data_IF_369417565106
#
_entry.id   IF_369417565106
#
_cell.length_a   1.000
_cell.length_b   1.000
_cell.length_c   1.000
_cell.angle_alpha   90.00
_cell.angle_beta   90.00
_cell.angle_gamma   90.00
#
_symmetry.space_group_name_H-M   'P 1'
#
loop_
_entity.id
_entity.type
_entity.pdbx_description
1 polymer ?
#
# COMPACT_ATOMS: atom_id res chain seq x y z
N UNK A 1 55.02 13.84 -1.13
CA UNK A 1 53.80 12.79 -0.54
C UNK A 1 54.47 11.20 -1.83
N UNK A 2 54.88 10.70 -1.39
CA UNK A 2 55.02 9.71 -2.38
C UNK A 2 54.20 8.25 -2.35
N UNK A 3 52.86 8.27 -2.85
CA UNK A 3 51.50 7.67 -3.15
C UNK A 3 52.28 5.76 -3.23
N UNK A 4 52.55 4.90 -2.78
CA UNK A 4 53.58 3.63 -2.99
C UNK A 4 52.56 2.89 -3.61
N UNK A 5 53.24 2.62 -4.85
CA UNK A 5 52.70 1.48 -6.23
C UNK A 5 51.59 0.85 -5.73
N UNK A 6 51.30 0.65 -4.66
CA UNK A 6 50.53 -0.49 -3.91
C UNK A 6 49.30 -0.12 -3.60
N UNK A 7 49.32 1.04 -3.16
CA UNK A 7 48.29 1.78 -3.04
C UNK A 7 47.62 2.27 -4.13
N UNK A 8 47.97 2.34 -5.19
CA UNK A 8 47.57 2.67 -6.32
C UNK A 8 46.79 1.33 -7.08
N UNK A 9 47.44 0.54 -6.90
CA UNK A 9 46.77 -0.71 -7.13
C UNK A 9 45.66 -1.21 -6.53
N UNK A 10 45.75 -0.88 -5.04
CA UNK A 10 44.48 -1.04 -4.30
C UNK A 10 43.57 -0.62 -4.59
N UNK A 11 43.32 1.10 -4.90
CA UNK A 11 42.42 1.69 -5.64
C UNK A 11 42.17 1.65 -6.62
N UNK A 12 42.48 1.01 -7.31
CA UNK A 12 42.23 0.93 -8.78
C UNK A 12 41.79 -0.29 -8.94
N UNK A 13 41.64 -1.17 -8.06
CA UNK A 13 41.24 -2.68 -7.77
C UNK A 13 39.54 -2.27 -7.13
N UNK A 14 39.62 -1.22 -6.15
CA UNK A 14 38.76 -0.75 -5.34
C UNK A 14 36.92 -0.35 -6.41
N UNK A 15 37.73 0.98 -7.46
CA UNK A 15 36.97 1.47 -7.79
C UNK A 15 37.19 0.60 -9.46
N UNK A 16 37.51 -0.37 -9.72
CA UNK A 16 37.29 -1.12 -10.35
C UNK A 16 35.85 -2.15 -9.99
N UNK A 17 35.97 -2.96 -8.92
CA UNK A 17 35.09 -3.20 -8.39
C UNK A 17 33.49 -2.70 -7.95
N UNK A 18 34.17 -1.54 -7.99
CA UNK A 18 32.51 -0.38 -7.66
C UNK A 18 32.23 -0.10 -8.86
N UNK A 19 32.75 -0.21 -9.61
CA UNK A 19 32.52 -0.04 -11.44
C UNK A 19 31.99 -1.18 -11.84
N UNK A 20 32.68 -2.40 -11.67
CA UNK A 20 31.57 -3.71 -11.98
C UNK A 20 30.38 -4.01 -11.32
N UNK A 21 30.38 -3.19 -9.88
CA UNK A 21 28.52 -4.13 -8.94
C UNK A 21 27.74 -2.68 -9.72
N UNK A 22 27.85 -1.77 -10.03
CA UNK A 22 27.63 -0.76 -10.93
C UNK A 22 26.75 -1.23 -12.63
N UNK A 23 27.84 -1.86 -13.15
CA UNK A 23 27.17 -2.77 -14.64
C UNK A 23 26.02 -3.70 -14.32
N UNK A 24 26.09 -4.35 -13.17
CA UNK A 24 25.25 -5.74 -13.25
C UNK A 24 24.32 -5.18 -12.50
N UNK A 25 24.15 -3.92 -12.45
CA UNK A 25 22.67 -3.54 -11.35
C UNK A 25 21.42 -3.34 -13.29
N UNK A 26 22.68 -2.48 -14.06
CA UNK A 26 22.17 -2.41 -15.11
C UNK A 26 21.73 -3.46 -16.21
N UNK A 27 22.03 -4.82 -15.88
CA UNK A 27 21.82 -5.44 -16.79
C UNK A 27 20.84 -6.66 -16.45
N UNK A 28 20.39 -6.28 -15.35
CA UNK A 28 18.95 -7.60 -15.32
C UNK A 28 17.76 -6.96 -15.30
N UNK A 29 17.01 -7.43 -16.35
CA UNK A 29 15.34 -7.01 -16.76
C UNK A 29 14.79 -6.63 -16.01
N UNK A 30 14.26 -5.30 -15.61
CA UNK A 30 13.05 -4.70 -14.73
C UNK A 30 11.84 -4.40 -15.34
N UNK A 31 10.69 -4.30 -14.30
CA UNK A 31 9.42 -3.68 -14.68
C UNK A 31 9.37 -1.96 -14.83
N UNK A 32 9.65 -1.59 -16.23
CA UNK A 32 9.72 -0.19 -15.69
C UNK A 32 8.01 0.41 -16.04
N UNK A 33 8.11 1.48 -15.19
CA UNK A 33 6.51 1.83 -15.40
C UNK A 33 6.20 3.01 -15.42
N UNK A 34 5.65 3.46 -16.48
CA UNK A 34 5.22 5.01 -17.05
C UNK A 34 4.24 5.63 -16.61
N UNK A 35 3.76 7.17 -16.03
CA UNK A 35 2.51 7.40 -15.32
C UNK A 35 1.00 7.22 -15.92
N UNK A 36 1.02 6.72 -16.87
CA UNK A 36 -0.07 6.28 -18.16
C UNK A 36 -0.44 4.95 -17.72
N UNK A 37 0.27 4.09 -17.14
CA UNK A 37 -0.46 2.89 -16.71
C UNK A 37 0.97 1.68 -17.82
N UNK A 38 1.92 1.98 -18.36
CA UNK A 38 2.38 0.87 -19.58
C UNK A 38 3.38 0.92 -18.37
N UNK A 39 3.61 -0.69 -18.90
CA UNK A 39 4.50 -1.28 -17.92
C UNK A 39 5.74 -1.63 -19.50
N UNK A 40 6.56 -2.07 -19.08
CA UNK A 40 7.88 -2.85 -19.79
C UNK A 40 8.67 -3.67 -19.19
N UNK A 41 8.82 -4.51 -19.57
CA UNK A 41 9.85 -5.43 -18.59
C UNK A 41 11.15 -5.04 -19.99
N UNK A 42 12.11 -4.41 -19.32
CA UNK A 42 13.08 -4.01 -20.22
C UNK A 42 14.59 -4.04 -18.96
N UNK A 43 15.66 -4.05 -19.87
CA UNK A 43 17.03 -3.91 -19.15
C UNK A 43 17.47 -2.39 -19.47
N UNK A 44 18.22 -1.82 -18.91
CA UNK A 44 18.61 -0.60 -18.79
C UNK A 44 20.24 -0.37 -19.79
N UNK A 45 19.60 0.18 -21.19
CA UNK A 45 20.70 0.12 -22.22
C UNK A 45 21.21 1.40 -21.37
N UNK A 46 20.93 2.84 -21.51
CA UNK A 46 21.40 4.15 -21.52
C UNK A 46 20.79 4.83 -21.45
N UNK A 47 21.25 5.92 -20.23
CA UNK A 47 20.59 7.10 -20.63
C UNK A 47 21.19 8.43 -21.82
N UNK A 48 20.01 9.15 -22.59
CA UNK A 48 20.45 10.28 -22.89
C UNK A 48 19.40 11.25 -22.67
N UNK A 49 20.51 12.49 -21.70
CA UNK A 49 19.75 13.57 -21.55
C UNK A 49 17.99 12.96 -20.54
N UNK A 50 17.15 13.63 -21.35
CA UNK A 50 15.76 13.77 -20.62
C UNK A 50 15.04 12.13 -21.26
N UNK A 51 15.99 11.12 -21.52
CA UNK A 51 15.37 9.75 -22.10
C UNK A 51 16.09 8.65 -21.61
N UNK A 52 15.51 7.53 -21.57
CA UNK A 52 15.70 6.46 -20.92
C UNK A 52 15.96 5.38 -22.64
N UNK A 53 16.89 4.89 -22.90
CA UNK A 53 16.91 3.91 -23.85
C UNK A 53 17.29 2.33 -22.83
N UNK A 54 15.37 1.57 -23.27
CA UNK A 54 15.49 0.43 -22.62
C UNK A 54 15.19 -0.94 -23.70
N UNK A 55 16.00 -2.25 -23.48
CA UNK A 55 15.70 -2.90 -24.49
C UNK A 55 15.07 -3.93 -23.73
N UNK A 56 13.81 -4.55 -24.70
CA UNK A 56 12.58 -5.09 -24.51
C UNK A 56 13.40 -6.53 -24.25
N UNK A 57 12.71 -7.77 -24.07
CA UNK A 57 12.89 -9.49 -23.92
C UNK A 57 13.01 -9.79 -25.34
N UNK A 58 12.05 -8.87 -26.39
CA UNK A 58 12.65 -9.46 -28.10
C UNK A 58 13.65 -8.37 -28.86
N UNK A 59 14.86 -7.95 -28.32
CA UNK A 59 15.92 -7.37 -28.16
C UNK A 59 15.62 -6.11 -28.61
N UNK A 60 14.32 -5.44 -29.29
CA UNK A 60 14.35 -3.98 -29.72
C UNK A 60 14.50 -3.06 -28.41
N UNK A 61 15.58 -1.98 -28.64
CA UNK A 61 15.08 -0.91 -27.83
C UNK A 61 13.84 0.03 -28.31
N UNK A 62 13.20 0.77 -27.21
CA UNK A 62 12.81 1.22 -26.41
C UNK A 62 12.81 2.99 -25.82
N UNK A 63 12.69 3.87 -26.47
CA UNK A 63 12.66 5.27 -26.07
C UNK A 63 11.53 5.81 -25.25
N UNK A 64 11.83 5.96 -23.55
CA UNK A 64 10.89 6.42 -22.65
C UNK A 64 11.65 7.68 -22.50
N UNK A 65 10.62 8.67 -21.85
CA UNK A 65 10.87 9.92 -21.35
C UNK A 65 11.06 10.09 -19.66
N UNK A 66 12.20 10.22 -19.46
CA UNK A 66 12.33 9.97 -17.62
C UNK A 66 11.79 10.40 -16.47
N UNK A 67 11.35 11.62 -17.21
CA UNK A 67 10.32 12.41 -16.34
C UNK A 67 8.55 11.87 -16.27
N UNK A 68 8.68 10.66 -16.94
CA UNK A 68 7.20 10.00 -17.11
C UNK A 68 7.44 8.67 -16.87
N UNK A 69 8.23 8.13 -16.02
CA UNK A 69 8.73 7.28 -14.99
C UNK A 69 8.34 6.92 -13.75
N UNK A 70 8.29 6.39 -13.20
CA UNK A 70 8.32 6.02 -11.84
C UNK A 70 9.17 6.76 -11.04
N UNK A 71 8.72 7.74 -9.66
CA UNK A 71 9.79 8.27 -9.01
C UNK A 71 10.83 7.17 -8.64
N UNK A 72 10.81 6.10 -7.99
CA UNK A 72 11.23 4.76 -7.82
C UNK A 72 12.23 4.68 -9.50
N UNK A 73 11.99 4.55 -10.14
CA UNK A 73 12.76 4.33 -11.53
C UNK A 73 13.40 5.59 -12.17
N UNK A 74 12.99 6.45 -11.23
CA UNK A 74 13.63 7.97 -11.94
C UNK A 74 15.18 7.83 -10.95
N UNK A 75 15.36 7.20 -9.28
CA UNK A 75 16.05 7.19 -8.31
C UNK A 75 17.15 6.30 -8.67
N UNK A 76 16.26 5.31 -9.70
CA UNK A 76 17.38 3.87 -10.27
C UNK A 76 18.05 4.29 -10.93
N UNK A 77 17.60 5.05 -11.75
CA UNK A 77 18.67 5.62 -12.91
C UNK A 77 19.62 7.03 -12.42
N UNK A 78 19.04 7.31 -11.29
CA UNK A 78 20.53 8.59 -10.47
C UNK A 78 21.27 7.65 -9.56
N UNK A 79 21.14 6.29 -9.33
CA UNK A 79 22.03 5.91 -8.36
C UNK A 79 22.84 4.17 -9.36
N UNK A 80 21.83 4.21 -10.17
CA UNK A 80 22.85 2.64 -11.39
C UNK A 80 22.91 3.36 -12.28
N UNK A 81 22.24 4.14 -12.63
CA UNK A 81 21.90 4.27 -14.85
C UNK A 81 22.89 5.41 -14.80
N UNK A 82 23.90 6.24 -14.19
CA UNK A 82 24.63 7.50 -14.46
C UNK A 82 23.90 8.89 -14.41
N UNK A 83 22.37 9.13 -13.86
CA UNK A 83 21.57 9.81 -14.44
C UNK A 83 22.17 10.86 -13.66
N UNK A 84 22.37 12.14 -14.18
CA UNK A 84 22.05 13.94 -13.51
C UNK A 84 20.75 13.19 -12.36
N UNK A 85 21.35 13.92 -11.27
CA UNK A 85 20.47 14.00 -10.57
C UNK A 85 19.30 14.87 -10.83
N UNK A 86 18.34 14.62 -10.86
CA UNK A 86 17.45 15.92 -11.35
C UNK A 86 16.76 16.54 -9.96
N UNK A 87 16.98 17.65 -10.07
CA UNK A 87 16.37 18.55 -8.67
C UNK A 87 14.96 18.51 -8.69
N UNK A 88 14.38 17.65 -7.79
CA UNK A 88 13.01 17.39 -7.10
C UNK A 88 12.58 18.65 -6.72
N UNK A 89 12.30 19.55 -7.60
CA UNK A 89 10.98 20.55 -6.93
C UNK A 89 10.38 20.52 -5.93
N UNK A 90 10.03 20.88 -4.96
CA UNK A 90 9.46 20.92 -3.86
C UNK A 90 8.06 21.18 -4.16
N UNK A 91 8.24 22.14 -4.81
CA UNK A 91 6.74 22.36 -5.30
C UNK A 91 6.65 21.47 -6.17
N UNK A 92 6.61 20.36 -6.84
CA UNK A 92 6.21 19.72 -7.96
C UNK A 92 4.63 19.56 -7.58
N UNK A 93 4.10 19.65 -7.77
CA UNK A 93 2.53 18.63 -7.93
C UNK A 93 2.55 16.92 -7.58
N UNK A 94 2.26 16.64 -6.81
CA UNK A 94 2.29 15.08 -6.33
C UNK A 94 1.26 14.62 -7.06
N UNK A 95 1.73 13.91 -8.49
CA UNK A 95 1.49 12.73 -9.14
C UNK A 95 0.23 11.82 -8.43
N UNK A 96 -1.25 11.50 -8.85
CA UNK A 96 -1.75 10.40 -8.47
C UNK A 96 -1.79 9.58 -9.59
N UNK A 97 -1.08 8.71 -9.50
CA UNK A 97 -0.75 7.65 -10.61
C UNK A 97 -2.32 6.84 -10.65
N UNK A 98 -2.44 6.52 -9.91
CA UNK A 98 -4.03 5.43 -9.64
C UNK A 98 -5.42 6.26 -10.49
N UNK A 99 -5.38 7.82 -10.40
CA UNK A 99 -6.06 8.44 -10.97
C UNK A 99 -5.39 8.96 -12.29
N UNK A 100 -4.27 9.26 -13.19
CA UNK A 100 -3.93 9.22 -14.10
C UNK A 100 -3.68 8.23 -15.30
N UNK A 101 -3.71 7.21 -14.92
CA UNK A 101 -3.18 5.79 -15.63
C UNK A 101 -4.51 6.01 -16.78
N UNK A 102 -4.55 4.86 -17.39
CA UNK A 102 -5.56 5.07 -18.61
C UNK A 102 -5.57 3.91 -18.45
N UNK A 103 -7.12 3.28 -17.66
CA UNK A 103 -7.22 1.96 -17.56
C UNK A 103 -8.21 1.58 -18.23
N UNK A 104 -7.74 0.19 -19.39
CA UNK A 104 -8.77 -0.37 -19.92
C UNK A 104 -9.31 -1.21 -20.00
N UNK A 105 -11.12 -0.82 -19.50
CA UNK A 105 -11.96 -1.82 -19.20
C UNK A 105 -11.96 -3.45 -19.84
N UNK A 106 -11.41 -3.52 -20.90
CA UNK A 106 -11.58 -4.54 -21.66
C UNK A 106 -10.56 -5.90 -21.25
N UNK A 107 -9.85 -5.25 -19.94
CA UNK A 107 -8.96 -6.56 -19.16
C UNK A 107 -9.66 -7.18 -18.29
N UNK A 108 -10.78 -6.63 -18.17
CA UNK A 108 -11.61 -7.12 -17.00
C UNK A 108 -12.32 -8.05 -17.85
N UNK A 109 -12.19 -9.70 -17.37
CA UNK A 109 -12.82 -10.79 -17.74
C UNK A 109 -13.45 -11.46 -16.85
N UNK A 110 -14.83 -11.45 -17.32
CA UNK A 110 -15.55 -12.06 -16.61
C UNK A 110 -15.61 -13.87 -17.17
N UNK A 111 -15.70 -14.77 -15.93
CA UNK A 111 -15.38 -15.76 -15.88
C UNK A 111 -16.60 -16.55 -15.81
N UNK A 112 -16.63 -17.54 -17.21
CA UNK A 112 -17.66 -18.33 -16.94
C UNK A 112 -17.95 -19.64 -15.79
N UNK A 113 -16.28 -20.12 -15.23
CA UNK A 113 -16.86 -20.91 -14.17
C UNK A 113 -17.35 -19.94 -12.80
N UNK A 114 -17.29 -20.60 -11.89
CA UNK A 114 -17.48 -19.59 -10.23
C UNK A 114 -16.92 -20.17 -9.39
N UNK A 115 -16.47 -19.28 -8.63
CA UNK A 115 -15.89 -19.65 -7.38
C UNK A 115 -16.81 -20.31 -6.10
N UNK A 116 -16.66 -21.84 -5.82
CA UNK A 116 -16.92 -22.76 -4.95
C UNK A 116 -15.89 -22.52 -3.51
N UNK A 117 -16.68 -22.71 -2.58
CA UNK A 117 -16.12 -22.58 -1.17
C UNK A 117 -15.80 -24.08 -1.75
N UNK A 118 -14.89 -25.30 -0.49
CA UNK A 118 -14.80 -26.08 -0.17
C UNK A 118 -16.43 -26.98 0.20
N UNK A 119 -16.74 -28.46 0.11
CA UNK A 119 -17.27 -29.04 0.38
C UNK A 119 -18.39 -29.03 2.21
N UNK A 120 -19.36 -28.34 2.01
CA UNK A 120 -20.02 -28.40 3.63
C UNK A 120 -20.01 -26.65 3.31
N UNK A 121 -20.02 -25.96 2.60
CA UNK A 121 -20.37 -24.28 2.48
C UNK A 121 -20.53 -24.64 1.68
N UNK A 122 -22.36 -24.11 1.47
CA UNK A 122 -23.29 -23.84 -0.03
C UNK A 122 -23.32 -22.37 -0.38
N UNK A 123 -21.94 -21.82 -1.02
CA UNK A 123 -21.76 -20.36 -1.68
C UNK A 123 -20.96 -20.39 -3.15
N UNK A 124 -21.42 -19.89 -3.69
CA UNK A 124 -21.13 -19.61 -5.30
C UNK A 124 -20.37 -18.06 -5.21
N UNK A 125 -19.62 -17.67 -5.86
CA UNK A 125 -19.46 -16.33 -6.04
C UNK A 125 -19.31 -16.15 -8.00
N UNK A 126 -20.23 -15.42 -8.62
CA UNK A 126 -19.44 -14.88 -10.22
C UNK A 126 -17.92 -14.34 -10.24
N UNK A 127 -17.40 -14.68 -11.11
CA UNK A 127 -15.72 -14.32 -10.59
C UNK A 127 -15.53 -12.98 -11.52
N UNK A 128 -15.09 -12.14 -11.79
CA UNK A 128 -14.25 -11.06 -12.39
C UNK A 128 -12.98 -11.19 -12.32
N UNK A 129 -12.13 -11.12 -13.57
CA UNK A 129 -10.61 -11.73 -13.60
C UNK A 129 -9.83 -10.39 -13.91
N UNK A 130 -9.05 -9.86 -13.70
CA UNK A 130 -8.24 -9.21 -13.97
C UNK A 130 -6.87 -9.26 -13.89
N UNK A 131 -5.60 -8.69 -14.33
CA UNK A 131 -4.31 -9.41 -14.38
C UNK A 131 -3.82 -9.71 -13.00
N UNK A 132 -3.83 -8.76 -12.01
CA UNK A 132 -3.59 -8.74 -10.47
C UNK A 132 -4.45 -9.80 -9.49
N UNK A 133 -5.58 -9.33 -9.96
CA UNK A 133 -7.11 -9.38 -9.34
C UNK A 133 -8.06 -11.08 -9.54
N UNK A 134 -8.42 -11.52 -8.82
CA UNK A 134 -9.73 -12.20 -8.98
C UNK A 134 -10.92 -11.53 -8.10
N UNK A 135 -11.89 -11.11 -8.60
CA UNK A 135 -13.11 -10.30 -7.74
C UNK A 135 -13.86 -11.12 -7.96
N UNK A 136 -14.18 -12.23 -6.73
CA UNK A 136 -15.48 -12.83 -6.80
C UNK A 136 -16.90 -12.51 -5.83
N UNK A 137 -17.29 -11.88 -6.39
CA UNK A 137 -19.34 -11.70 -6.00
C UNK A 137 -20.40 -12.58 -5.91
N UNK A 138 -21.26 -12.21 -4.82
CA UNK A 138 -22.58 -12.62 -4.79
C UNK A 138 -24.05 -11.57 -5.25
N UNK A 139 -24.84 -11.87 -5.14
CA UNK A 139 -25.81 -11.90 -4.92
C UNK A 139 -26.17 -10.64 -6.28
N UNK A 140 -26.25 -9.23 -6.33
CA UNK A 140 -26.84 -8.32 -7.11
C UNK A 140 -25.13 -7.63 -6.81
N UNK A 141 -24.34 -7.91 -6.78
CA UNK A 141 -23.12 -6.83 -6.45
C UNK A 141 -22.19 -7.18 -7.52
N UNK A 142 -22.00 -6.04 -8.26
CA UNK A 142 -20.82 -6.53 -9.56
C UNK A 142 -19.24 -5.74 -9.15
N UNK A 143 -19.08 -6.88 -9.65
CA UNK A 143 -16.93 -6.83 -8.99
C UNK A 143 -16.44 -5.97 -10.39
N UNK A 144 -17.14 -5.62 -11.21
CA UNK A 144 -15.81 -4.64 -12.34
C UNK A 144 -15.56 -3.01 -11.42
N UNK A 145 -16.09 -2.47 -10.99
CA UNK A 145 -16.05 -1.55 -9.95
C UNK A 145 -14.67 -1.63 -9.35
N UNK A 146 -14.91 -2.92 -8.29
CA UNK A 146 -14.05 -2.98 -7.31
C UNK A 146 -12.62 -3.60 -8.24
N UNK A 147 -13.01 -4.24 -9.07
CA UNK A 147 -11.33 -5.10 -10.24
C UNK A 147 -10.87 -3.94 -10.87
N UNK A 148 -11.23 -2.96 -11.05
CA UNK A 148 -10.59 -1.38 -11.68
C UNK A 148 -9.99 -1.11 -10.35
N UNK A 149 -10.35 -0.84 -9.54
CA UNK A 149 -9.55 0.22 -8.23
C UNK A 149 -8.87 -0.84 -7.71
N UNK A 150 -9.15 -1.97 -7.55
CA UNK A 150 -7.48 -2.62 -7.26
C UNK A 150 -6.80 -2.71 -7.86
N UNK A 151 -6.80 -2.82 -9.57
CA UNK A 151 -5.73 -2.79 -10.43
C UNK A 151 -4.90 -1.64 -10.49
N UNK A 152 -5.80 -0.32 -10.28
CA UNK A 152 -5.73 1.18 -10.07
C UNK A 152 -4.56 1.40 -8.89
N UNK A 153 -5.00 0.78 -7.89
CA UNK A 153 -4.08 0.24 -6.50
C UNK A 153 -2.86 0.05 -6.56
N UNK A 154 -3.00 -1.15 -7.49
CA UNK A 154 -1.58 -2.09 -7.71
C UNK A 154 -0.86 -1.37 -8.36
N UNK A 155 -1.41 -1.00 -9.70
CA UNK A 155 -0.11 0.48 -10.63
C UNK A 155 0.51 1.68 -9.67
N UNK A 156 -0.44 1.93 -8.63
CA UNK A 156 -0.04 3.22 -8.02
C UNK A 156 1.10 2.90 -6.70
N UNK A 157 0.77 1.31 -6.66
CA UNK A 157 2.05 0.88 -5.76
C UNK A 157 3.33 0.42 -6.14
N UNK A 158 3.14 -0.08 -7.35
CA UNK A 158 4.32 -0.37 -8.73
C UNK A 158 5.07 1.14 -9.20
N UNK A 159 4.19 1.86 -9.18
CA UNK A 159 4.89 3.28 -9.90
C UNK A 159 5.48 3.75 -8.27
N UNK A 160 5.00 3.84 -7.02
CA UNK A 160 5.66 4.27 -6.13
C UNK A 160 6.76 3.40 -5.24
N UNK A 161 6.60 2.12 -5.69
CA UNK A 161 7.89 1.43 -4.97
C UNK A 161 8.25 0.00 -5.78
N UNK A 162 9.72 0.57 -6.05
CA UNK A 162 10.88 -0.39 -7.10
C UNK A 162 10.77 -1.59 -6.65
N UNK A 163 10.28 -2.52 -7.67
CA UNK A 163 10.72 -4.07 -7.62
C UNK A 163 9.27 -4.60 -6.75
N UNK A 164 8.10 -3.55 -7.07
CA UNK A 164 7.13 -4.12 -6.44
C UNK A 164 6.20 -5.59 -7.49
N UNK A 165 6.42 -5.13 -8.36
CA UNK A 165 5.62 -5.81 -9.20
C UNK A 165 6.52 -7.45 -9.17
N UNK A 166 7.43 -7.21 -8.74
CA UNK A 166 8.08 -8.77 -8.90
C UNK A 166 8.20 -9.31 -7.62
N UNK A 167 7.68 -8.65 -6.72
CA UNK A 167 7.10 -9.01 -5.37
C UNK A 167 5.88 -9.57 -4.99
N UNK A 168 5.05 -8.50 -6.09
CA UNK A 168 3.45 -9.32 -5.96
C UNK A 168 3.59 -10.83 -6.57
N UNK A 169 4.63 -11.07 -8.04
CA UNK A 169 4.86 -11.88 -8.61
C UNK A 169 3.31 -12.39 -9.58
N UNK A 170 3.10 -13.92 -9.89
CA UNK A 170 1.92 -14.05 -11.35
C UNK A 170 0.80 -14.82 -10.56
N UNK A 171 0.58 -14.73 -9.17
CA UNK A 171 -0.63 -15.57 -8.68
C UNK A 171 -1.72 -13.78 -8.50
N UNK A 172 -2.67 -14.45 -8.41
CA UNK A 172 -4.24 -13.34 -8.05
C UNK A 172 -4.32 -12.92 -6.68
N UNK A 173 -4.34 -12.18 -5.86
CA UNK A 173 -5.21 -11.53 -5.38
C UNK A 173 -6.87 -11.50 -5.00
N UNK A 174 -7.53 -12.68 -4.12
CA UNK A 174 -8.24 -12.78 -4.26
C UNK A 174 -9.58 -11.67 -3.34
N UNK A 175 -10.89 -11.43 -3.56
CA UNK A 175 -11.19 -10.15 -3.00
C UNK A 175 -12.82 -10.80 -3.06
N UNK A 176 -13.85 -11.25 -2.10
CA UNK A 176 -14.60 -11.87 -2.26
C UNK A 176 -15.44 -10.53 -1.78
N UNK A 177 -16.55 -10.23 -2.54
CA UNK A 177 -17.89 -9.22 -2.49
C UNK A 177 -19.29 -9.84 -2.06
N UNK A 178 -19.45 -9.79 -0.76
CA UNK A 178 -20.48 -10.78 -0.14
C UNK A 178 -21.53 -9.80 -0.56
N UNK A 179 -22.66 -10.02 -1.37
CA UNK A 179 -24.02 -9.29 -1.53
C UNK A 179 -25.06 -9.48 -1.01
N UNK A 180 -24.86 -10.51 -0.23
CA UNK A 180 -25.55 -10.56 1.21
C UNK A 180 -24.98 -11.01 3.22
N UNK A 181 -25.65 -10.54 3.76
CA UNK A 181 -25.47 -10.76 4.68
C UNK A 181 -24.89 -12.20 4.84
N UNK A 182 -26.13 -13.14 5.01
CA UNK A 182 -25.36 -14.61 4.72
C UNK A 182 -24.49 -15.47 4.09
N UNK A 183 -24.57 -14.33 3.01
CA UNK A 183 -22.73 -15.02 2.25
C UNK A 183 -21.79 -14.54 3.01
N UNK A 184 -21.66 -13.38 3.56
CA UNK A 184 -20.23 -12.94 4.61
C UNK A 184 -20.36 -14.29 5.65
N UNK A 185 -21.13 -13.99 6.36
CA UNK A 185 -21.72 -15.40 7.52
C UNK A 185 -21.28 -16.60 7.35
N UNK A 186 -21.40 -17.24 5.85
CA UNK A 186 -20.81 -18.48 5.20
C UNK A 186 -19.35 -18.53 5.12
N UNK A 187 -19.15 -17.38 4.51
CA UNK A 187 -17.59 -17.06 4.19
C UNK A 187 -16.51 -17.21 5.29
N UNK A 188 -17.29 -16.36 6.39
CA UNK A 188 -16.36 -16.05 7.96
C UNK A 188 -16.85 -17.19 8.47
N UNK A 189 -17.59 -18.06 8.98
CA UNK A 189 -17.65 -19.56 9.09
C UNK A 189 -16.48 -20.56 7.91
N UNK A 190 -16.33 -20.41 7.00
CA UNK A 190 -15.52 -21.56 6.22
C UNK A 190 -13.92 -20.71 7.15
N UNK A 191 -13.85 -19.36 7.36
CA UNK A 191 -12.47 -19.00 7.86
C UNK A 191 -12.18 -19.85 9.34
N UNK A 192 -13.33 -19.57 9.91
CA UNK A 192 -13.14 -19.62 11.20
C UNK A 192 -12.73 -21.18 11.64
N UNK A 193 -13.19 -22.11 10.51
CA UNK A 193 -13.63 -23.53 10.36
C UNK A 193 -11.49 -24.09 9.89
N UNK A 194 -11.24 -23.01 9.28
CA UNK A 194 -9.88 -23.32 8.78
C UNK A 194 -8.47 -22.88 9.73
N UNK A 195 -9.25 -22.28 10.48
CA UNK A 195 -8.44 -21.88 11.60
C UNK A 195 -7.75 -22.63 12.75
N UNK A 196 -9.41 -23.60 12.88
CA UNK A 196 -9.48 -24.10 14.06
C UNK A 196 -9.08 -25.44 13.62
N UNK A 197 -9.60 -25.91 12.63
CA UNK A 197 -8.36 -27.25 11.73
C UNK A 197 -6.75 -27.20 11.19
N UNK A 198 -6.74 -26.01 11.12
CA UNK A 198 -5.09 -25.79 11.57
C UNK A 198 -4.44 -25.43 12.57
N UNK A 199 -5.14 -25.81 14.03
CA UNK A 199 -4.41 -25.84 15.41
C UNK A 199 -4.92 -24.13 15.57
N UNK A 200 -5.35 -23.13 15.44
CA UNK A 200 -5.28 -21.99 15.84
C UNK A 200 -6.62 -21.68 16.01
N UNK A 201 -6.82 -22.54 17.51
CA UNK A 201 -8.12 -21.80 18.02
C UNK A 201 -8.58 -21.00 18.37
N UNK A 202 -7.10 -20.10 19.61
CA UNK A 202 -7.91 -18.60 20.03
C UNK A 202 -8.09 -18.04 18.44
N UNK A 203 -7.44 -17.95 17.46
CA UNK A 203 -7.36 -16.59 16.23
C UNK A 203 -9.50 -17.37 15.77
N UNK A 204 -9.54 -18.36 15.69
CA UNK A 204 -10.79 -19.09 15.49
C UNK A 204 -11.95 -18.08 16.26
N UNK A 205 -11.34 -18.83 17.35
CA UNK A 205 -12.59 -17.54 18.90
C UNK A 205 -13.14 -16.32 18.30
N UNK A 206 -11.26 -15.87 18.02
CA UNK A 206 -11.45 -13.99 17.78
C UNK A 206 -11.94 -13.64 16.48
N UNK A 207 -11.94 -14.53 15.49
CA UNK A 207 -12.21 -14.18 13.97
C UNK A 207 -14.18 -14.33 14.04
N UNK A 208 -14.65 -15.69 14.84
CA UNK A 208 -15.97 -15.92 15.02
C UNK A 208 -16.86 -14.69 15.97
N UNK A 209 -16.11 -13.96 16.86
CA UNK A 209 -16.54 -12.95 17.26
C UNK A 209 -16.66 -11.77 16.63
N UNK A 210 -15.45 -11.23 15.75
CA UNK A 210 -15.35 -9.88 15.01
C UNK A 210 -15.64 -9.85 13.76
N UNK A 211 -15.85 -10.92 13.17
CA UNK A 211 -15.87 -10.90 12.19
C UNK A 211 -17.49 -10.40 11.76
N UNK A 212 -18.43 -10.52 12.45
CA UNK A 212 -19.92 -10.35 12.23
C UNK A 212 -20.18 -8.32 12.24
N UNK A 213 -18.91 -7.94 13.54
CA UNK A 213 -18.89 -6.49 13.33
C UNK A 213 -18.43 -5.83 12.67
N UNK A 214 -17.20 -6.90 11.89
CA UNK A 214 -16.42 -6.15 10.73
C UNK A 214 -17.10 -5.67 9.09
N UNK A 215 -17.20 -4.67 8.54
CA UNK A 215 -17.63 -4.44 7.51
C UNK A 215 -16.40 -4.82 6.15
N UNK A 216 -15.32 -5.31 6.57
CA UNK A 216 -14.42 -5.70 5.44
C UNK A 216 -13.45 -6.70 6.28
N UNK A 217 -13.46 -8.00 6.00
CA UNK A 217 -12.19 -8.78 6.88
C UNK A 217 -10.74 -9.48 5.86
N UNK A 218 -9.49 -9.55 6.40
CA UNK A 218 -8.58 -10.56 5.95
C UNK A 218 -8.81 -11.85 6.19
N UNK A 219 -8.89 -12.83 5.07
CA UNK A 219 -8.61 -14.20 5.71
C UNK A 219 -7.63 -15.28 4.70
N UNK A 220 -7.24 -16.18 5.31
CA UNK A 220 -6.65 -16.97 4.23
C UNK A 220 -7.47 -18.00 3.95
N UNK A 221 -7.24 -18.30 3.15
CA UNK A 221 -7.47 -19.84 1.59
C UNK A 221 -6.96 -20.77 2.13
N UNK A 222 -7.07 -22.16 1.82
CA UNK A 222 -6.52 -22.81 1.98
C UNK A 222 -5.40 -23.44 0.79
N UNK A 223 -4.54 -24.34 0.68
CA UNK A 223 -3.59 -24.68 -0.73
C UNK A 223 -4.45 -25.25 -1.77
N UNK A 224 -5.11 -25.92 -1.75
CA UNK A 224 -6.14 -26.89 -2.87
C UNK A 224 -6.89 -25.76 -3.47
N UNK A 225 -7.56 -24.62 -2.56
CA UNK A 225 -8.19 -23.34 -3.00
C UNK A 225 -7.50 -22.53 -3.68
N UNK A 226 -5.84 -21.72 -3.19
CA UNK A 226 -5.34 -21.56 -4.22
C UNK A 226 -4.58 -22.04 -5.44
N UNK A 227 -4.17 -23.45 -5.95
CA UNK A 227 -4.30 -23.81 -6.78
C UNK A 227 -5.18 -24.01 -7.19
N UNK A 228 -5.97 -24.51 -6.82
CA UNK A 228 -7.31 -24.38 -8.30
C UNK A 228 -7.62 -22.99 -8.72
N UNK A 229 -7.38 -22.14 -7.83
CA UNK A 229 -7.62 -20.89 -8.52
C UNK A 229 -6.43 -19.34 -8.95
N UNK A 230 -5.49 -20.19 -8.48
CA UNK A 230 -4.33 -19.32 -8.98
C UNK A 230 -4.10 -17.92 -8.65
N UNK A 231 -4.43 -18.38 -6.90
CA UNK A 231 -4.28 -17.20 -6.21
C UNK A 231 -3.81 -17.19 -4.58
N UNK A 232 -3.39 -16.03 -4.16
CA UNK A 232 -2.48 -15.53 -3.12
C UNK A 232 -3.55 -16.28 -2.12
N UNK A 233 -2.80 -16.55 -1.29
CA UNK A 233 -2.93 -17.31 0.21
C UNK A 233 -4.10 -16.12 1.23
N UNK A 234 -3.32 -14.99 0.96
CA UNK A 234 -4.15 -14.07 1.87
C UNK A 234 -4.93 -13.38 0.55
N UNK A 235 -6.23 -13.23 1.28
CA UNK A 235 -7.56 -12.58 0.41
C UNK A 235 -8.24 -11.69 1.49
N UNK A 236 -9.74 -11.01 0.65
CA UNK A 236 -10.03 -9.82 1.45
C UNK A 236 -11.51 -9.84 1.20
N UNK A 237 -12.12 -10.04 2.30
CA UNK A 237 -13.82 -10.32 2.00
C UNK A 237 -14.56 -8.95 2.13
N UNK A 238 -15.42 -8.41 2.16
CA UNK A 238 -15.96 -7.39 2.55
C UNK A 238 -18.04 -7.23 2.05
N UNK A 239 -18.67 -6.76 3.40
CA UNK A 239 -19.81 -6.71 3.32
C UNK A 239 -20.64 -5.90 2.36
N UNK A 240 -20.75 -6.14 1.00
CA UNK A 240 -21.57 -5.43 -0.23
C UNK A 240 -22.68 -5.05 0.22
N UNK A 241 -23.50 -5.71 1.01
CA UNK A 241 -24.74 -5.54 1.27
C UNK A 241 -25.33 -4.43 1.93
N UNK A 242 -24.28 -3.46 2.59
CA UNK A 242 -24.29 -2.00 3.33
C UNK A 242 -24.06 -1.03 1.95
N UNK A 243 -24.81 -0.12 2.08
CA UNK A 243 -24.67 0.65 0.93
C UNK A 243 -24.15 2.07 1.36
N UNK A 244 -23.85 2.56 3.07
CA UNK A 244 -22.87 3.17 3.52
C UNK A 244 -21.77 3.19 3.06
N UNK A 245 -21.45 1.87 3.02
CA UNK A 245 -19.90 1.31 3.61
C UNK A 245 -19.38 0.94 1.77
N UNK A 246 -20.32 0.27 1.00
CA UNK A 246 -20.14 -0.13 -0.55
C UNK A 246 -20.99 0.64 -1.10
N UNK A 247 -20.84 1.78 -1.58
CA UNK A 247 -21.19 2.79 -2.72
C UNK A 247 -20.94 1.85 -4.69
N UNK A 248 -21.58 2.68 -4.91
CA UNK A 248 -21.14 2.35 -6.87
C UNK A 248 -20.60 3.17 -6.99
N UNK A 249 -19.59 2.45 -8.30
CA UNK A 249 -18.08 3.31 -9.24
C UNK A 249 -16.64 2.80 -8.66
N UNK A 250 -15.98 3.15 -9.47
CA UNK A 250 -14.61 2.37 -8.68
C UNK A 250 -14.44 3.29 -7.57
N UNK A 251 -14.31 4.76 -7.11
CA UNK A 251 -14.13 5.22 -5.87
C UNK A 251 -14.31 5.07 -5.52
N UNK A 252 -15.13 3.80 -4.41
CA UNK A 252 -15.46 3.63 -3.14
C UNK A 252 -14.73 3.62 -2.30
N UNK A 253 -15.21 4.49 -1.18
CA UNK A 253 -14.03 4.97 -0.56
C UNK A 253 -13.29 3.73 0.65
N UNK A 254 -14.23 2.94 1.56
CA UNK A 254 -14.01 1.55 2.27
C UNK A 254 -13.51 0.61 1.36
N UNK A 255 -13.70 0.07 0.31
CA UNK A 255 -12.42 -0.88 -0.62
C UNK A 255 -11.07 -0.20 -0.52
N UNK A 256 -11.51 1.46 -1.26
CA UNK A 256 -10.15 2.23 -1.45
C UNK A 256 -8.89 1.87 -0.30
N UNK A 257 -9.57 2.28 0.38
CA UNK A 257 -8.95 2.39 2.37
C UNK A 257 -8.03 0.58 2.72
N UNK A 258 -9.39 -0.36 2.53
CA UNK A 258 -8.64 -2.03 2.51
C UNK A 258 -8.17 -2.36 1.49
N UNK A 259 -8.04 -2.26 0.14
CA UNK A 259 -7.14 -2.64 -0.78
C UNK A 259 -5.87 -1.69 -0.63
N UNK A 260 -5.89 -0.49 -0.16
CA UNK A 260 -4.53 0.13 0.04
C UNK A 260 -3.83 -0.66 1.00
N UNK A 261 -4.11 -1.12 2.21
CA UNK A 261 -3.28 -1.44 3.36
C UNK A 261 -2.78 -3.05 2.88
N UNK A 262 -4.05 -3.63 2.02
CA UNK A 262 -3.68 -5.24 1.39
C UNK A 262 -2.24 -5.09 0.14
N UNK A 263 -2.32 -4.29 -0.81
CA UNK A 263 -1.64 -3.74 -1.57
C UNK A 263 0.53 -2.87 -0.74
N UNK A 264 0.13 -2.23 0.21
CA UNK A 264 1.39 -2.05 0.82
C UNK A 264 1.68 -3.32 1.81
N UNK A 265 0.65 -3.71 2.47
CA UNK A 265 0.92 -5.22 3.19
C UNK A 265 2.14 -6.44 2.01
N UNK A 266 1.51 -6.44 0.64
CA UNK A 266 2.60 -7.15 0.26
C UNK A 266 3.82 -6.32 -0.38
N UNK A 267 4.13 -5.33 -0.08
CA UNK A 267 5.62 -4.31 -0.78
C UNK A 267 6.23 -5.01 0.94
N UNK A 268 5.42 -4.68 2.13
CA UNK A 268 6.08 -4.86 3.44
C UNK A 268 6.28 -6.39 3.60
N UNK A 269 6.28 -7.47 2.52
CA UNK A 269 6.71 -9.48 2.53
C UNK A 269 5.64 -9.59 3.45
N UNK A 270 4.39 -8.92 3.68
CA UNK A 270 3.72 -10.03 5.06
C UNK A 270 4.17 -9.72 6.75
N UNK A 271 5.74 -8.80 6.38
CA UNK A 271 6.28 -8.92 7.14
C UNK A 271 6.36 -7.74 8.02
N UNK A 272 5.54 -6.61 8.18
CA UNK A 272 5.49 -5.82 9.15
C UNK A 272 5.07 -5.94 10.91
N UNK A 273 5.49 -7.24 10.74
CA UNK A 273 4.53 -8.15 12.36
C UNK A 273 2.90 -8.29 12.54
N UNK A 274 2.62 -7.54 10.99
CA UNK A 274 1.16 -8.12 11.35
C UNK A 274 0.01 -7.27 12.14
N UNK A 275 -0.80 -7.16 12.59
CA UNK A 275 -1.75 -5.78 13.14
C UNK A 275 -1.21 -6.77 14.84
N UNK A 276 -0.34 -5.78 15.73
CA UNK A 276 -0.04 -5.88 16.70
C UNK A 276 1.67 -6.03 17.37
N UNK A 277 2.41 -5.60 15.87
CA UNK A 277 3.37 -5.01 16.05
C UNK A 277 3.53 -3.32 16.10
N UNK A 278 4.75 -2.93 16.89
CA UNK A 278 5.03 -1.68 17.07
C UNK A 278 4.92 -0.59 15.51
N UNK A 279 4.21 0.38 15.61
CA UNK A 279 4.41 0.92 14.29
C UNK A 279 3.62 0.77 13.03
N UNK A 280 2.75 -0.77 13.04
CA UNK A 280 1.92 -1.03 12.07
C UNK A 280 0.49 -0.31 12.19
N UNK A 281 0.14 -0.22 12.84
CA UNK A 281 -0.95 1.01 13.33
C UNK A 281 -1.02 2.34 12.35
N UNK A 282 0.33 2.80 12.45
CA UNK A 282 0.73 4.35 12.36
C UNK A 282 1.02 4.19 10.64
N UNK A 283 1.63 3.40 10.11
CA UNK A 283 2.44 3.08 8.53
C UNK A 283 0.52 2.81 7.92
N UNK A 284 0.18 0.91 8.44
CA UNK A 284 -0.59 0.61 7.57
C UNK A 284 -2.45 1.40 7.96
N UNK A 285 -2.91 1.65 9.18
CA UNK A 285 -3.94 2.79 8.97
C UNK A 285 -3.82 3.70 8.78
N UNK A 286 -2.73 4.43 8.81
CA UNK A 286 -2.62 5.68 8.06
C UNK A 286 -2.59 5.95 6.51
N UNK A 287 -1.91 4.96 5.75
CA UNK A 287 -2.13 4.87 4.50
C UNK A 287 -3.32 4.60 3.78
N UNK A 288 -4.34 3.43 4.39
CA UNK A 288 -5.32 3.11 3.87
C UNK A 288 -6.12 4.36 3.99
N UNK A 289 -6.30 5.09 5.41
CA UNK A 289 -6.59 6.87 5.13
C UNK A 289 -6.81 7.91 4.12
N UNK A 290 -4.85 7.71 3.71
CA UNK A 290 -4.76 8.55 3.17
C UNK A 290 -4.51 8.13 1.84
N UNK A 291 -4.94 7.00 1.34
CA UNK A 291 -5.69 6.87 0.05
C UNK A 291 -7.06 6.61 -0.43
N UNK A 292 -7.55 6.31 0.87
CA UNK A 292 -9.11 6.51 0.66
C UNK A 292 -9.56 8.07 0.25
N UNK A 293 -8.86 8.97 1.01
CA UNK A 293 -9.20 10.38 0.78
C UNK A 293 -9.07 10.76 -0.35
N UNK A 294 -7.35 10.63 -0.61
CA UNK A 294 -6.72 10.99 -1.99
C UNK A 294 -7.71 10.31 -2.98
N UNK A 295 -7.76 9.40 -3.08
CA UNK A 295 -8.86 9.14 -4.55
C UNK A 295 -10.21 8.90 -4.48
N UNK A 296 -10.87 9.15 -3.43
CA UNK A 296 -12.41 9.57 -3.37
C UNK A 296 -12.88 10.92 -2.59
N UNK A 297 -11.87 11.62 -2.46
CA UNK A 297 -12.20 12.48 -1.56
C UNK A 297 -12.87 12.70 -0.26
N UNK A 298 -13.08 11.50 0.34
CA UNK A 298 -14.11 11.31 1.70
C UNK A 298 -13.63 9.97 1.98
N UNK A 299 -13.81 9.90 3.55
CA UNK A 299 -13.55 9.16 4.08
C UNK A 299 -14.97 8.23 4.78
N UNK A 300 -15.58 7.04 4.37
CA UNK A 300 -16.52 6.69 5.13
C UNK A 300 -16.13 5.24 5.95
N UNK A 301 -14.92 4.82 5.84
CA UNK A 301 -14.19 3.92 6.79
C UNK A 301 -14.38 4.62 8.49
N UNK A 302 -14.96 3.82 8.78
CA UNK A 302 -15.41 3.97 10.60
C UNK A 302 -13.98 4.82 11.47
N UNK A 303 -14.22 5.26 12.14
CA UNK A 303 -12.85 5.60 12.92
C UNK A 303 -13.35 4.75 14.52
N UNK A 304 -12.38 3.95 15.12
CA UNK A 304 -12.64 3.30 16.19
C UNK A 304 -12.55 4.70 17.57
N UNK A 305 -13.08 4.21 18.43
CA UNK A 305 -12.39 5.28 19.87
C UNK A 305 -13.01 4.12 20.43
N UNK A 306 -11.73 4.02 21.42
CA UNK A 306 -11.19 3.16 22.57
C UNK A 306 -12.20 3.74 23.95
N UNK A 307 -12.48 4.50 23.94
CA UNK A 307 -13.26 5.55 25.21
C UNK A 307 -14.53 5.25 25.09
N UNK A 308 -15.27 4.70 24.15
CA UNK A 308 -16.57 4.47 23.90
C UNK A 308 -16.80 3.30 23.31
N UNK A 309 -15.74 2.18 23.86
CA UNK A 309 -16.10 1.00 23.19
C UNK A 309 -17.09 0.16 23.82
N UNK A 310 -17.69 0.32 25.05
CA UNK A 310 -18.95 -0.62 25.38
C UNK A 310 -20.46 0.05 25.47
N UNK A 311 -20.27 0.61 24.07
CA UNK A 311 -21.40 1.02 23.38
C UNK A 311 -21.82 0.50 22.44
N UNK A 312 -22.56 -0.32 21.38
CA UNK A 312 -22.72 -0.26 20.19
C UNK A 312 -22.99 0.75 18.98
N UNK A 313 -22.32 1.57 19.20
CA UNK A 313 -22.43 3.06 18.16
C UNK A 313 -20.82 3.21 17.88
N UNK A 314 -20.96 3.46 16.51
CA UNK A 314 -19.37 3.63 15.51
C UNK A 314 -19.92 5.22 16.26
N UNK A 315 -18.90 5.78 17.31
CA UNK A 315 -18.96 6.97 17.45
C UNK A 315 -18.10 8.48 16.49
N UNK A 316 -19.21 8.73 16.19
CA UNK A 316 -19.13 10.09 15.62
C UNK A 316 -18.58 11.18 16.26
N UNK A 317 -17.45 11.25 16.61
CA UNK A 317 -16.40 11.96 17.57
C UNK A 317 -16.67 13.62 16.32
N UNK A 318 -17.35 14.31 16.89
CA UNK A 318 -17.53 15.76 16.28
C UNK A 318 -16.58 16.29 16.04
N UNK A 319 -15.98 16.61 14.74
CA UNK A 319 -15.31 17.45 13.96
C UNK A 319 -14.39 16.46 12.92
N UNK A 320 -14.14 15.13 12.92
CA UNK A 320 -14.15 13.94 12.39
C UNK A 320 -14.94 13.08 11.15
N UNK A 321 -16.43 13.57 11.82
CA UNK A 321 -17.33 12.50 10.76
C UNK A 321 -17.11 12.73 9.41
N UNK A 322 -16.55 14.16 8.82
CA UNK A 322 -16.71 14.34 7.35
C UNK A 322 -14.75 13.91 7.43
N UNK A 323 -14.71 13.07 6.53
CA UNK A 323 -12.95 13.03 6.47
C UNK A 323 -12.43 14.10 5.42
N UNK A 324 -13.16 15.13 4.59
CA UNK A 324 -12.68 15.90 3.50
C UNK A 324 -12.38 17.37 4.97
N UNK A 325 -13.04 17.33 6.06
CA UNK A 325 -12.54 17.79 7.23
C UNK A 325 -11.19 17.66 8.04
N UNK A 326 -10.90 16.18 7.90
CA UNK A 326 -10.15 16.02 9.05
C UNK A 326 -9.08 16.71 9.05
N UNK A 327 -8.19 17.23 7.86
CA UNK A 327 -6.55 18.15 7.69
C UNK A 327 -7.10 19.12 8.56
N UNK A 328 -8.19 19.66 7.90
CA UNK A 328 -8.47 21.16 8.70
C UNK A 328 -8.64 20.97 9.49
N UNK A 329 -9.06 20.10 10.39
CA UNK A 329 -9.71 19.74 11.68
C UNK A 329 -8.40 19.50 12.84
N UNK A 330 -7.24 18.61 12.28
CA UNK A 330 -6.75 17.96 12.85
C UNK A 330 -5.47 19.64 13.10
N UNK A 331 -5.24 20.19 12.17
CA UNK A 331 -4.31 21.54 11.73
C UNK A 331 -4.81 22.33 13.02
N UNK A 332 -5.71 22.78 13.15
CA UNK A 332 -6.75 23.37 13.91
C UNK A 332 -6.33 23.16 15.41
N UNK A 333 -6.29 22.05 15.90
CA UNK A 333 -6.58 21.40 17.17
C UNK A 333 -5.08 21.61 17.30
N UNK A 334 -3.75 20.51 16.40
CA UNK A 334 -2.56 21.20 16.89
C UNK A 334 -2.20 22.76 16.78
N UNK A 335 -2.69 23.25 16.30
CA UNK A 335 -2.55 25.02 16.29
C UNK A 335 -2.66 25.60 17.49
N UNK A 336 -3.84 24.94 18.18
CA UNK A 336 -4.27 25.15 19.51
C UNK A 336 -3.71 24.33 20.81
N UNK A 337 -2.50 23.44 20.44
CA UNK A 337 -2.34 22.47 21.74
C UNK A 337 -3.09 21.83 21.99
N UNK A 338 -4.63 21.45 21.66
CA UNK A 338 -5.50 20.51 22.13
C UNK A 338 -4.92 18.87 21.50
N UNK A 339 -3.91 18.97 20.73
CA UNK A 339 -3.74 17.51 19.89
C UNK A 339 -1.81 17.75 20.05
N UNK A 340 -1.37 16.44 20.92
CA UNK A 340 0.32 17.07 20.77
C UNK A 340 1.19 15.61 19.93
N UNK A 341 0.77 16.18 18.49
CA UNK A 341 1.47 15.11 17.84
C UNK A 341 2.34 14.16 18.54
N UNK A 342 2.80 12.75 18.94
CA UNK A 342 3.80 12.15 19.07
C UNK A 342 4.00 10.84 18.39
N UNK A 343 5.46 10.76 17.54
CA UNK A 343 5.36 9.45 16.41
C UNK A 343 5.47 8.40 17.65
N UNK A 344 6.12 8.47 18.49
CA UNK A 344 6.09 7.68 19.84
C UNK A 344 4.90 7.08 20.21
N UNK A 345 3.64 8.13 20.11
CA UNK A 345 2.77 7.77 20.55
C UNK A 345 1.93 6.96 19.24
N UNK A 346 2.25 7.18 18.36
CA UNK A 346 1.58 6.91 17.10
C UNK A 346 2.18 5.30 17.17
N UNK A 347 3.38 4.61 17.75
CA UNK A 347 4.12 3.54 17.51
C UNK A 347 3.55 2.78 18.39
N UNK A 348 3.30 3.19 19.26
CA UNK A 348 2.83 2.17 20.39
C UNK A 348 1.13 1.68 20.59
N UNK A 349 0.90 2.07 19.35
CA UNK A 349 -0.29 1.77 19.17
C UNK A 349 -0.99 0.06 18.59
N UNK A 350 -0.99 -0.83 19.28
CA UNK A 350 -0.42 -2.28 19.17
C UNK A 350 -2.30 -2.94 18.66
N UNK A 351 -2.82 -2.27 19.22
CA UNK A 351 -4.59 -2.81 19.15
C UNK A 351 -5.63 -1.89 19.02
N UNK A 352 -6.24 -2.38 17.91
CA UNK A 352 -7.91 -1.15 17.92
C UNK A 352 -8.43 -0.95 18.80
N UNK A 353 -8.30 -1.38 20.02
CA UNK A 353 -8.88 -0.99 21.36
C UNK A 353 -8.53 0.02 21.81
N UNK A 354 -6.90 0.88 21.11
CA UNK A 354 -6.50 1.71 21.85
C UNK A 354 -6.33 3.29 21.15
N UNK A 355 -7.22 2.75 19.58
CA UNK A 355 -7.38 4.03 18.78
C UNK A 355 -8.56 4.96 19.24
N UNK A 356 -8.26 6.21 19.28
CA UNK A 356 -9.11 7.11 18.79
C UNK A 356 -8.95 7.48 17.83
N UNK A 357 -10.02 8.65 17.57
CA UNK A 357 -10.40 9.60 15.91
C UNK A 357 -8.85 10.52 16.18
N UNK A 358 -8.48 11.71 16.98
CA UNK A 358 -7.48 12.10 16.97
C UNK A 358 -5.85 11.32 16.51
N UNK A 359 -6.13 10.07 17.65
CA UNK A 359 -5.25 9.15 17.26
C UNK A 359 -4.92 8.64 15.70
N UNK A 360 -6.31 8.56 15.16
CA UNK A 360 -6.29 7.94 14.13
C UNK A 360 -5.74 8.84 12.98
N UNK A 361 -6.67 10.41 12.58
CA UNK A 361 -6.73 11.14 12.41
C UNK A 361 -4.66 11.83 11.84
N UNK A 362 -4.56 11.32 13.25
CA UNK A 362 -2.53 11.70 12.99
C UNK A 362 -2.08 10.42 12.54
N UNK A 363 -2.57 9.73 12.49
CA UNK A 363 -1.95 8.45 11.34
C UNK A 363 -2.05 8.85 9.92
N UNK A 364 -3.13 9.28 9.70
CA UNK A 364 -3.70 10.04 8.02
C UNK A 364 -2.40 11.24 7.72
N UNK A 365 -2.82 11.91 8.91
CA UNK A 365 -1.83 12.89 8.86
C UNK A 365 -0.28 12.36 8.55
N UNK A 366 0.21 11.52 9.37
CA UNK A 366 1.73 11.25 9.48
C UNK A 366 1.62 10.46 7.66
N UNK A 367 1.12 9.42 7.27
CA UNK A 367 1.22 8.74 6.13
C UNK A 367 1.35 10.00 4.65
N UNK A 368 0.32 10.72 5.20
CA UNK A 368 0.28 11.90 4.28
C UNK A 368 1.70 12.72 4.29
N UNK A 369 2.45 13.01 5.33
CA UNK A 369 3.54 14.19 5.41
C UNK A 369 4.75 13.11 4.55
N UNK A 370 4.66 11.83 4.92
CA UNK A 370 5.64 10.80 4.30
C UNK A 370 5.48 10.69 2.65
N UNK A 371 4.44 10.67 2.39
CA UNK A 371 4.15 11.04 0.77
C UNK A 371 4.03 12.57 0.18
N UNK A 372 4.35 13.51 1.23
CA UNK A 372 4.01 15.02 1.02
C UNK A 372 4.93 15.43 -0.25
N UNK A 373 5.63 15.41 -0.57
CA UNK A 373 6.87 15.67 -1.63
C UNK A 373 7.10 14.41 -2.13
N UNK A 374 8.07 14.30 -3.66
CA UNK A 374 8.81 13.64 -4.34
C UNK A 374 9.69 12.83 -3.61
N UNK A 375 10.52 13.64 -3.07
CA UNK A 375 11.66 13.25 -2.45
C UNK A 375 11.08 12.40 -1.03
N UNK A 376 9.88 12.51 -0.21
CA UNK A 376 9.32 12.05 0.75
C UNK A 376 9.05 10.81 -0.04
N UNK A 377 8.09 10.79 -1.19
CA UNK A 377 7.18 9.84 -1.03
C UNK A 377 9.03 8.79 -1.94
N UNK A 378 9.39 9.18 -2.26
CA UNK A 378 10.63 8.05 -2.14
C UNK A 378 11.42 7.71 -1.10
N UNK A 379 11.99 8.44 -0.11
CA UNK A 379 12.06 7.50 1.37
C UNK A 379 11.22 7.01 1.88
N UNK A 380 9.58 6.91 1.86
CA UNK A 380 9.14 6.35 2.30
C UNK A 380 9.34 5.00 1.49
N UNK A 381 9.49 5.20 0.18
CA UNK A 381 9.55 3.70 -0.54
C UNK A 381 11.29 2.99 0.38
N UNK A 382 11.68 3.67 0.81
CA UNK A 382 13.00 2.72 0.84
C UNK A 382 12.62 2.21 1.88
N UNK A 383 11.91 3.02 3.04
CA UNK A 383 11.30 2.80 4.44
C UNK A 383 10.99 1.07 4.25
N UNK A 384 9.56 1.00 2.94
CA UNK A 384 9.25 -0.35 2.97
C UNK A 384 10.12 -1.60 2.38
N UNK A 385 11.41 -1.13 1.40
CA UNK A 385 12.33 -2.36 1.20
C UNK A 385 12.76 -2.64 2.66
N UNK A 386 13.32 -1.38 3.42
CA UNK A 386 13.60 -1.80 4.61
C UNK A 386 12.65 -2.47 5.74
N UNK A 387 11.41 -2.71 5.77
CA UNK A 387 10.44 -3.39 6.14
C UNK A 387 10.68 -4.70 5.76
N UNK A 388 10.46 -4.94 4.78
CA UNK A 388 10.50 -6.25 3.55
C UNK A 388 11.71 -6.95 3.80
N UNK A 389 12.59 -5.93 4.18
CA UNK A 389 14.28 -7.00 4.45
C UNK A 389 15.04 -7.16 6.06
N UNK A 390 14.07 -6.70 7.06
CA UNK A 390 13.91 -6.84 8.56
C UNK A 390 12.73 -7.88 8.65
N UNK A 391 11.86 -7.63 8.32
CA UNK A 391 10.89 -8.18 9.05
C UNK A 391 10.54 -7.53 9.83
N UNK A 392 10.02 -5.97 10.38
CA UNK A 392 9.84 -4.78 11.08
C UNK A 392 9.91 -3.81 10.75
N UNK A 393 8.78 -3.22 11.19
CA UNK A 393 8.74 -1.42 10.59
C UNK A 393 9.81 -1.20 12.20
N UNK A 394 10.89 -0.05 10.90
CA UNK A 394 11.63 0.60 11.63
C UNK A 394 11.47 1.57 12.86
N UNK A 395 12.10 1.42 13.89
CA UNK A 395 12.05 2.44 15.17
C UNK A 395 12.01 3.61 15.01
N UNK A 396 11.58 4.26 15.46
CA UNK A 396 11.27 6.01 15.63
C UNK A 396 12.45 6.79 14.79
N UNK A 397 13.98 6.56 16.11
CA UNK A 397 15.48 7.19 15.63
C UNK A 397 15.45 6.40 13.87
N UNK A 398 15.46 5.02 13.33
CA UNK A 398 15.59 4.67 12.53
C UNK A 398 14.73 4.96 11.10
N UNK A 399 13.78 5.32 11.74
CA UNK A 399 12.76 6.08 10.48
C UNK A 399 13.10 7.33 10.28
N UNK A 400 13.53 8.11 11.08
CA UNK A 400 14.06 9.34 10.76
C UNK A 400 14.82 9.31 10.77
N UNK A 401 16.36 9.27 10.28
CA UNK A 401 17.31 8.63 9.60
C UNK A 401 16.96 8.45 7.89
N UNK A 402 15.97 7.37 8.01
CA UNK A 402 15.90 6.97 6.29
C UNK A 402 15.19 7.91 5.97
N UNK A 403 14.43 9.04 6.78
CA UNK A 403 13.80 10.42 6.24
C UNK A 403 14.77 11.95 6.27
N UNK A 404 16.03 11.48 6.66
CA UNK A 404 17.20 12.31 6.24
C UNK A 404 17.53 13.26 7.49
N UNK A 405 16.83 13.04 8.58
CA UNK A 405 16.97 13.80 10.30
C UNK A 405 18.01 13.04 10.94
N UNK A 406 18.55 13.53 11.76
CA UNK A 406 19.72 12.87 13.53
C UNK A 406 18.96 12.34 13.90
N UNK A 407 17.92 12.86 14.61
CA UNK A 407 17.28 12.97 15.88
C UNK A 407 15.49 12.69 15.61
N UNK A 408 14.33 12.29 16.28
CA UNK A 408 13.99 11.72 16.39
C UNK A 408 12.80 13.24 16.51
N UNK A 409 13.13 13.65 17.46
CA UNK A 409 13.07 15.30 17.66
C UNK A 409 12.99 16.40 16.71
N UNK A 410 13.91 16.22 15.77
CA UNK A 410 13.96 16.83 14.21
C UNK A 410 12.70 16.48 13.40
N UNK A 411 12.71 15.24 13.30
CA UNK A 411 11.64 14.56 12.11
C UNK A 411 10.01 15.01 12.86
N UNK A 412 9.75 14.20 14.35
CA UNK A 412 8.66 14.91 14.68
C UNK A 412 8.39 16.56 14.47
N UNK A 413 9.83 17.49 14.57
CA UNK A 413 8.82 18.50 14.22
C UNK A 413 8.83 19.18 13.18
N UNK A 414 10.21 18.30 12.04
CA UNK A 414 9.07 18.78 10.65
C UNK A 414 7.86 18.22 10.08
N UNK A 415 7.16 17.31 10.84
CA UNK A 415 5.99 16.61 10.46
C UNK A 415 4.84 17.12 11.58
N UNK A 416 5.07 18.11 12.68
CA UNK A 416 3.97 18.98 13.44
C UNK A 416 4.42 20.27 12.87
N UNK A 417 5.30 20.87 12.05
CA UNK A 417 5.22 21.82 10.78
C UNK A 417 4.02 22.08 9.63
N UNK A 418 4.58 21.14 9.28
CA UNK A 418 3.38 20.32 8.31
C UNK A 418 2.43 20.25 8.77
N UNK A 419 1.93 19.43 9.71
CA UNK A 419 0.49 19.23 9.99
C UNK A 419 -0.32 21.17 10.28
N UNK A 420 0.57 21.67 11.09
CA UNK A 420 0.42 23.54 11.28
C UNK A 420 0.09 23.80 10.18
N UNK A 421 0.66 23.92 8.67
CA UNK A 421 0.76 24.51 7.18
C UNK A 421 -0.56 24.37 6.56
N UNK A 422 -0.51 24.95 5.64
CA UNK A 422 -1.32 24.86 4.80
C UNK A 422 -1.38 23.92 3.57
N UNK A 423 -0.45 23.68 3.42
CA UNK A 423 0.11 21.95 2.43
C UNK A 423 -0.63 20.94 2.80
N UNK A 424 -1.03 20.78 4.54
CA UNK A 424 -1.86 19.78 4.93
C UNK A 424 -3.12 19.88 4.85
N UNK A 425 -3.75 19.28 3.51
CA UNK A 425 -5.58 19.75 2.68
C UNK A 425 -5.99 18.43 2.82
#
# INVERSE_FOLDING_TARGET
MKFNKNNKLFLLTLLLSLFLVNLSYSAEPRTWTNLKGQQLKAQLVSVDGDYVILRLENGRDSRVLRKTLSIGDQKFLEEYGGAEKIPIDPKAKITVPEKEMKFNSKTLVKRDDKFELPDGYSLQFDIVESEHFLVMSSGKVRGKDTAELAERLWYGMNFQHPGFAEKWGDEKKAIFLCGEKTDYDILGKYYVDQLANSGRAQEASNSARTWPMSSGAGLFLDNETCDKYDVMRGARAFRADSKSNFQRGVWNPFPAHCIAQDVLNVQMGGAGGGAGSEGYYAISTGHGYYKEIQLTDETVTSLLDANTYESDEVVKSGGFDDGRKWARTLRDLVKKEKVSPSIAGLYRVNRASELTPELTVQMYGFARYMQSTPDRISKFSKVMERVDTSRSIPVPLEMAKLFGFETVQEFESDWINYLKSTAFK
#
